data_IF_105257615076
#
_entry.id   IF_105257615076
#
_cell.length_a   1.000
_cell.length_b   1.000
_cell.length_c   1.000
_cell.angle_alpha   90.00
_cell.angle_beta   90.00
_cell.angle_gamma   90.00
#
_symmetry.space_group_name_H-M   'P 1'
#
loop_
_entity.id
_entity.type
_entity.pdbx_description
1 polymer ?
#
# COMPACT_ATOMS: atom_id res chain seq x y z
N UNK A 1 16.16 5.52 -3.50
CA UNK A 1 14.54 5.06 -4.08
C UNK A 1 13.96 6.27 -3.19
N UNK A 2 13.29 7.52 -3.55
CA UNK A 2 12.30 8.23 -2.71
C UNK A 2 10.94 7.51 -2.42
N UNK A 3 10.65 7.65 -1.07
CA UNK A 3 9.51 7.36 0.15
C UNK A 3 8.27 8.48 0.14
N UNK A 4 7.70 8.05 -0.02
CA UNK A 4 6.57 8.85 0.35
C UNK A 4 5.48 8.14 1.48
N UNK A 5 5.23 8.53 2.54
CA UNK A 5 4.56 7.81 3.57
C UNK A 5 3.03 8.51 3.89
N UNK A 6 1.96 7.97 3.74
CA UNK A 6 0.44 8.10 4.33
C UNK A 6 -0.12 7.43 5.45
N UNK A 7 -0.86 8.15 6.21
CA UNK A 7 -1.54 7.33 7.06
C UNK A 7 -3.02 8.03 7.23
N UNK A 8 -3.64 6.25 7.34
CA UNK A 8 -5.06 6.99 6.95
C UNK A 8 -5.94 6.22 8.64
N UNK A 9 -6.75 7.49 9.38
CA UNK A 9 -7.35 6.55 10.66
C UNK A 9 -8.72 5.89 10.23
N UNK A 10 -8.85 5.05 10.63
CA UNK A 10 -9.66 3.97 10.27
C UNK A 10 -10.08 2.84 11.65
N UNK A 11 -10.76 2.21 12.43
CA UNK A 11 -11.15 1.28 12.98
C UNK A 11 -10.87 -0.29 12.22
N UNK A 12 -11.23 -0.27 11.35
CA UNK A 12 -10.58 -1.75 10.61
C UNK A 12 -9.71 -1.35 9.21
N UNK A 13 -8.14 -0.97 9.59
CA UNK A 13 -7.68 -1.05 8.72
C UNK A 13 -7.48 -2.82 7.95
N UNK A 14 -7.40 -3.75 8.65
CA UNK A 14 -7.06 -4.97 8.19
C UNK A 14 -8.28 -5.56 6.81
N UNK A 15 -9.06 -4.64 6.71
CA UNK A 15 -10.38 -4.77 5.84
C UNK A 15 -9.93 -3.64 4.73
N UNK A 16 -9.25 -2.71 5.00
CA UNK A 16 -9.33 -1.96 4.33
C UNK A 16 -7.92 -2.34 3.15
N UNK A 17 -7.30 -2.95 4.11
CA UNK A 17 -5.69 -3.88 2.73
C UNK A 17 -6.48 -5.00 2.21
N UNK A 18 -7.51 -5.59 2.73
CA UNK A 18 -7.95 -7.18 1.93
C UNK A 18 -8.83 -6.35 0.77
N UNK A 19 -9.46 -5.08 1.21
CA UNK A 19 -10.07 -4.14 -0.41
C UNK A 19 -9.57 -3.73 -1.56
N UNK A 20 -8.52 -3.21 -0.78
CA UNK A 20 -7.29 -2.69 -1.96
C UNK A 20 -6.34 -3.58 -2.38
N UNK A 21 -5.62 -4.56 -2.00
CA UNK A 21 -5.39 -5.62 -2.48
C UNK A 21 -5.98 -6.57 -3.43
N UNK A 22 -6.95 -6.90 -2.79
CA UNK A 22 -8.18 -7.91 -3.87
C UNK A 22 -8.85 -6.74 -4.63
N UNK A 23 -8.54 -5.48 -5.02
CA UNK A 23 -9.13 -4.48 -6.02
C UNK A 23 -7.96 -4.93 -7.33
N UNK A 24 -6.74 -4.52 -6.68
CA UNK A 24 -5.29 -4.07 -7.31
C UNK A 24 -4.42 -5.15 -8.17
N UNK A 25 -4.75 -6.70 -7.53
CA UNK A 25 -4.66 -8.06 -8.02
C UNK A 25 -5.17 -8.47 -9.53
N UNK A 26 -6.09 -7.49 -9.73
CA UNK A 26 -6.12 -7.81 -11.23
C UNK A 26 -5.72 -7.28 -12.51
N UNK A 27 -4.64 -6.21 -12.24
CA UNK A 27 -4.37 -5.64 -12.96
C UNK A 27 -2.28 -5.59 -12.27
N UNK A 28 -2.10 -5.64 -11.10
CA UNK A 28 -0.47 -5.67 -10.64
C UNK A 28 -0.30 -6.87 -9.51
N UNK A 29 0.35 -6.90 -9.64
CA UNK A 29 1.05 -8.26 -8.72
C UNK A 29 0.78 -7.56 -6.92
N UNK A 30 -0.01 -8.39 -6.39
CA UNK A 30 -0.69 -7.78 -4.86
C UNK A 30 -0.45 -9.13 -3.90
N UNK A 31 -0.09 -9.09 -2.83
CA UNK A 31 0.32 -10.04 -2.15
C UNK A 31 -0.25 -9.44 -0.51
N UNK A 32 -1.28 -10.05 0.53
CA UNK A 32 -1.81 -9.46 1.49
C UNK A 32 -1.93 -10.64 2.48
N UNK A 33 -1.88 -10.30 3.93
CA UNK A 33 -2.30 -10.56 4.93
C UNK A 33 -3.62 -10.04 5.45
N UNK A 34 -4.04 -10.56 7.12
CA UNK A 34 -4.77 -9.77 7.48
C UNK A 34 -4.54 -8.68 8.16
N UNK A 35 -3.10 -8.31 8.11
CA UNK A 35 -2.47 -7.16 8.44
C UNK A 35 -1.24 -6.33 7.78
N UNK A 36 -1.19 -7.21 6.56
CA UNK A 36 0.00 -6.60 5.70
C UNK A 36 -0.43 -6.40 4.14
N UNK A 37 0.04 -5.59 3.75
CA UNK A 37 -0.11 -5.84 2.07
C UNK A 37 0.90 -5.09 1.41
N UNK A 38 1.37 -5.90 0.38
CA UNK A 38 2.35 -5.41 -0.91
C UNK A 38 1.75 -5.53 -2.37
N UNK A 39 1.97 -4.35 -2.82
CA UNK A 39 1.19 -3.72 -4.25
C UNK A 39 2.76 -3.56 -4.60
N UNK A 40 2.53 -4.03 -6.19
CA UNK A 40 4.25 -4.06 -7.16
C UNK A 40 3.57 -3.51 -8.02
N UNK A 41 3.99 -2.06 -8.09
CA UNK A 41 3.43 -1.41 -9.37
C UNK A 41 5.10 -1.63 -10.67
N UNK A 42 4.86 -1.38 -11.84
CA UNK A 42 5.63 -0.90 -12.58
C UNK A 42 6.84 0.00 -12.35
N UNK A 43 6.24 1.22 -11.34
CA UNK A 43 6.91 2.31 -11.50
C UNK A 43 7.54 2.09 -9.72
N UNK A 44 7.23 1.11 -9.17
CA UNK A 44 7.72 1.40 -7.72
C UNK A 44 7.05 0.02 -6.76
N UNK A 45 6.47 -0.02 -5.14
CA UNK A 45 5.97 -0.66 -4.57
C UNK A 45 5.41 0.16 -3.36
N UNK A 46 3.93 -0.37 -2.77
CA UNK A 46 3.13 0.19 -1.94
C UNK A 46 3.11 -0.91 -1.06
N UNK A 47 3.41 -0.33 0.46
CA UNK A 47 3.67 -1.14 1.77
C UNK A 47 2.09 -0.89 2.37
N UNK A 48 1.74 -1.62 2.64
CA UNK A 48 0.28 -1.63 3.70
C UNK A 48 0.54 -2.07 5.38
N UNK A 49 0.51 -1.24 5.63
CA UNK A 49 1.13 -2.23 7.60
C UNK A 49 -1.06 -1.10 8.41
N UNK A 50 -1.28 -2.59 8.63
CA UNK A 50 -2.70 -2.43 9.66
C UNK A 50 -1.90 -1.92 11.18
N UNK A 51 -2.31 -1.03 11.54
CA UNK A 51 -1.72 -0.48 13.19
C UNK A 51 -3.05 0.10 13.96
N UNK A 52 -2.49 0.13 14.67
CA UNK A 52 -4.06 0.69 16.17
C UNK A 52 -4.54 2.00 15.54
N UNK A 53 -6.06 1.75 15.00
CA UNK A 53 -6.62 2.94 14.67
C UNK A 53 -6.22 3.14 13.70
N UNK A 54 -5.47 2.97 12.77
CA UNK A 54 -4.79 3.09 11.25
C UNK A 54 -4.06 2.55 10.47
N UNK A 55 -4.60 2.65 9.09
CA UNK A 55 -3.77 2.41 7.92
C UNK A 55 -2.40 3.01 7.70
N UNK A 56 -1.13 2.39 7.75
CA UNK A 56 -0.23 2.68 7.57
C UNK A 56 0.06 2.52 5.60
N UNK A 57 0.37 3.43 5.06
CA UNK A 57 0.77 3.47 4.08
C UNK A 57 2.32 4.09 3.31
N UNK A 58 3.45 2.87 2.96
CA UNK A 58 4.53 3.50 2.71
C UNK A 58 5.16 3.32 0.73
N UNK A 59 4.82 4.29 -0.15
CA UNK A 59 5.60 4.10 -1.55
C UNK A 59 6.56 4.79 -1.82
N UNK A 60 7.27 3.62 -2.47
CA UNK A 60 8.63 3.66 -2.92
C UNK A 60 8.75 3.40 -4.10
N UNK A 61 9.19 4.13 -5.44
CA UNK A 61 9.70 4.31 -6.09
C UNK A 61 11.58 4.56 -6.87
N UNK A 62 11.92 4.04 -7.85
CA UNK A 62 13.20 4.55 -8.28
C UNK A 62 13.45 6.06 -8.25
N UNK A 63 12.30 6.28 -8.57
CA UNK A 63 12.84 8.43 -9.32
C UNK A 63 11.35 8.89 -8.36
N UNK A 64 12.02 9.91 -8.30
CA UNK A 64 10.48 11.24 -7.78
C UNK A 64 10.00 11.36 -8.27
N UNK A 65 9.93 11.85 -10.02
CA UNK A 65 8.92 11.75 -10.33
C UNK A 65 7.85 10.48 -11.08
N UNK A 66 8.37 9.46 -10.67
CA UNK A 66 7.47 8.63 -11.05
C UNK A 66 6.88 8.06 -9.35
N UNK A 67 7.17 8.78 -8.50
CA UNK A 67 6.50 8.95 -6.55
C UNK A 67 5.62 9.85 -7.12
N UNK A 68 5.65 10.74 -7.49
CA UNK A 68 4.17 11.63 -7.67
C UNK A 68 3.41 11.83 -8.41
N UNK A 69 3.61 10.50 -9.21
CA UNK A 69 2.20 10.11 -10.35
C UNK A 69 1.51 9.23 -10.05
#
# INVERSE_FOLDING_TARGET
MPTMNAQVATTDPGRLINRLCKHFRHKIEAEWTGTDGRLTFSIGECRLEAADGKLLMRCQSPTETELEE
#
